data_IF_004226386178
#
_entry.id   IF_004226386178
#
_cell.length_a   1.000
_cell.length_b   1.000
_cell.length_c   1.000
_cell.angle_alpha   90.00
_cell.angle_beta   90.00
_cell.angle_gamma   90.00
#
_symmetry.space_group_name_H-M   'P 1'
#
loop_
_entity.id
_entity.type
_entity.pdbx_description
1 polymer ?
#
# COMPACT_ATOMS: atom_id res chain seq x y z
N UNK A 1 0.20 -11.26 -1.74
CA UNK A 1 -1.18 -10.45 -2.05
C UNK A 1 -2.02 -9.71 -1.42
N UNK A 2 -1.85 -8.39 -1.45
CA UNK A 2 -2.52 -7.60 -0.84
C UNK A 2 -3.64 -6.41 -1.42
N UNK A 3 -5.23 -6.46 -1.25
CA UNK A 3 -6.17 -6.27 -1.90
C UNK A 3 -6.47 -5.05 -0.96
N UNK A 4 -6.98 -3.80 -1.63
CA UNK A 4 -8.03 -2.86 -0.79
C UNK A 4 -8.98 -2.50 -1.94
N UNK A 5 -10.29 -2.38 -1.34
CA UNK A 5 -11.23 -1.27 -1.69
C UNK A 5 -11.18 0.15 -1.81
N UNK A 6 -11.02 0.93 -2.51
CA UNK A 6 -10.71 2.17 -2.87
C UNK A 6 -11.76 2.61 -2.96
N UNK A 7 -12.21 3.65 -2.49
CA UNK A 7 -13.16 5.25 -3.01
C UNK A 7 -13.11 5.74 -4.06
N UNK A 8 -13.90 6.73 -4.66
CA UNK A 8 -13.51 6.90 -5.99
C UNK A 8 -12.45 8.21 -5.88
N UNK A 9 -11.68 8.32 -4.98
CA UNK A 9 -11.16 9.67 -4.51
C UNK A 9 -9.62 9.21 -5.29
N UNK A 10 -8.92 9.97 -5.15
CA UNK A 10 -7.76 9.71 -6.15
C UNK A 10 -6.47 9.33 -4.22
N UNK A 11 -6.54 8.25 -4.82
CA UNK A 11 -5.31 7.49 -3.58
C UNK A 11 -4.50 7.10 -4.09
N UNK A 12 -3.17 8.12 -3.01
CA UNK A 12 -2.02 7.45 -2.96
C UNK A 12 -1.96 6.52 -1.85
N UNK A 13 -0.97 5.18 -2.32
CA UNK A 13 -0.14 4.12 -2.05
C UNK A 13 0.72 3.86 -2.02
N UNK A 14 1.36 4.06 -0.28
CA UNK A 14 3.03 4.12 0.05
C UNK A 14 3.50 2.59 0.56
N UNK A 15 4.55 2.28 0.23
CA UNK A 15 4.84 0.78 0.69
C UNK A 15 6.23 1.02 1.71
N UNK A 16 6.45 0.91 2.70
CA UNK A 16 7.91 0.94 3.57
C UNK A 16 8.12 -0.53 4.44
N UNK A 17 9.35 -0.65 4.12
CA UNK A 17 10.01 -1.67 5.30
C UNK A 17 9.57 -1.12 6.60
N UNK A 18 9.82 -2.31 7.80
CA UNK A 18 9.80 -2.24 9.24
C UNK A 18 10.34 -0.56 9.86
N UNK A 19 11.99 -0.25 8.97
CA UNK A 19 12.57 0.81 9.32
C UNK A 19 12.10 2.00 8.88
N UNK A 20 10.95 2.32 7.68
CA UNK A 20 10.26 3.47 7.57
C UNK A 20 11.18 3.34 6.13
N UNK A 21 11.96 2.77 5.81
CA UNK A 21 12.51 2.47 4.03
C UNK A 21 11.62 2.49 3.41
N UNK A 22 11.10 3.65 2.11
CA UNK A 22 9.92 4.12 1.46
C UNK A 22 10.62 2.60 -0.11
N UNK A 23 10.02 2.11 -0.46
CA UNK A 23 10.11 1.11 -1.51
C UNK A 23 8.99 1.29 -2.83
N UNK A 24 7.68 1.53 -2.39
CA UNK A 24 6.86 1.43 -3.77
C UNK A 24 6.37 2.89 -3.10
N UNK A 25 5.68 3.70 -3.99
CA UNK A 25 4.58 4.76 -4.14
C UNK A 25 3.96 4.66 -5.32
N UNK A 26 2.50 4.57 -5.10
CA UNK A 26 1.31 4.08 -6.90
C UNK A 26 0.38 5.01 -6.05
N UNK A 27 0.12 5.95 -7.22
CA UNK A 27 -0.97 6.65 -7.21
C UNK A 27 -2.00 6.12 -7.82
N UNK A 28 -3.62 5.94 -7.73
CA UNK A 28 -4.91 5.34 -8.08
C UNK A 28 -6.02 6.56 -8.36
N UNK A 29 -6.55 6.29 -9.37
CA UNK A 29 -8.07 7.48 -9.32
C UNK A 29 -8.91 6.49 -10.08
N UNK A 30 -9.67 6.87 -9.32
CA UNK A 30 -10.70 6.27 -10.22
C UNK A 30 -10.84 4.68 -10.84
N UNK A 31 -10.09 4.15 -10.15
CA UNK A 31 -10.53 2.46 -9.94
C UNK A 31 -11.01 1.93 -7.79
N UNK A 32 -12.04 1.36 -8.43
CA UNK A 32 -12.28 0.94 -7.02
C UNK A 32 -10.92 -0.11 -5.95
N UNK A 33 -10.53 -0.89 -7.07
CA UNK A 33 -9.51 -1.75 -6.55
C UNK A 33 -8.35 -1.61 -6.94
N UNK A 34 -7.37 -1.96 -6.57
CA UNK A 34 -5.77 -2.10 -7.07
C UNK A 34 -5.20 -3.43 -6.13
N UNK A 35 -4.17 -3.94 -6.58
CA UNK A 35 -3.42 -5.24 -6.28
C UNK A 35 -1.80 -4.31 -6.37
N UNK A 36 -0.51 -4.73 -5.38
CA UNK A 36 0.41 -4.32 -5.24
C UNK A 36 0.81 -5.70 -4.69
N UNK A 37 1.73 -5.93 -5.78
CA UNK A 37 2.73 -7.52 -6.24
C UNK A 37 3.98 -7.07 -4.87
N UNK A 38 3.70 -8.13 -4.28
CA UNK A 38 5.04 -8.02 -3.32
C UNK A 38 5.61 -9.45 -3.06
N UNK A 39 5.79 -10.16 -4.36
CA UNK A 39 6.54 -11.03 -4.45
C UNK A 39 7.79 -10.74 -4.98
N UNK A 40 8.54 -9.37 -5.20
CA UNK A 40 10.36 -9.47 -5.62
C UNK A 40 10.52 -8.90 -4.08
N UNK A 41 10.00 -8.44 -2.77
CA UNK A 41 10.74 -8.14 -1.79
C UNK A 41 11.31 -8.77 -0.86
N UNK A 42 12.35 -8.83 -0.14
CA UNK A 42 13.03 -9.85 0.51
C UNK A 42 11.93 -10.24 2.02
N UNK A 43 12.11 -11.40 2.29
CA UNK A 43 11.35 -12.06 3.86
C UNK A 43 11.40 -10.44 4.94
N UNK A 44 10.15 -10.54 5.26
CA UNK A 44 10.50 -9.44 6.28
C UNK A 44 9.23 -8.99 6.93
N UNK A 45 9.06 -7.61 7.35
CA UNK A 45 8.32 -6.60 7.65
C UNK A 45 8.33 -5.27 7.45
N UNK A 46 6.57 -5.23 6.76
CA UNK A 46 6.51 -4.10 6.10
C UNK A 46 5.27 -3.72 6.05
N UNK A 47 5.04 -2.31 6.29
CA UNK A 47 3.92 -1.22 6.25
C UNK A 47 3.77 -0.40 4.76
N UNK A 48 2.31 -0.82 4.85
CA UNK A 48 1.53 -0.39 3.44
C UNK A 48 0.32 1.03 4.17
N UNK A 49 0.62 2.15 3.58
CA UNK A 49 -0.19 3.51 4.02
C UNK A 49 -0.80 3.60 2.68
N UNK A 50 -2.38 4.13 2.92
CA UNK A 50 -3.54 4.07 1.57
C UNK A 50 -3.70 5.56 1.78
N UNK A 51 -3.56 6.53 1.72
CA UNK A 51 -4.37 7.97 2.02
C UNK A 51 -5.47 7.97 0.81
N UNK A 52 -6.33 8.19 0.84
CA UNK A 52 -7.39 9.05 0.32
C UNK A 52 -8.41 9.69 0.71
N UNK A 53 -8.03 11.17 -0.40
CA UNK A 53 -8.50 12.11 0.73
C UNK A 53 -7.98 12.83 1.79
N UNK A 54 -9.08 12.96 2.81
CA UNK A 54 -9.17 12.64 4.15
C UNK A 54 -8.69 11.81 4.68
N UNK A 55 -9.00 10.68 4.38
CA UNK A 55 -8.91 8.90 4.68
C UNK A 55 -7.38 8.62 4.99
N UNK A 56 -7.05 8.05 5.95
CA UNK A 56 -5.38 7.54 5.88
C UNK A 56 -5.43 5.95 6.45
N UNK A 57 -5.45 5.01 5.97
CA UNK A 57 -5.45 3.79 6.32
C UNK A 57 -3.64 3.55 6.45
N UNK A 58 -3.52 2.36 8.09
CA UNK A 58 -1.80 2.23 7.80
C UNK A 58 -2.15 0.50 7.96
N UNK A 59 -1.55 -0.36 7.02
CA UNK A 59 -1.37 -2.17 7.45
C UNK A 59 -0.33 -2.49 7.45
N UNK A 60 0.56 -3.40 8.23
CA UNK A 60 1.14 -3.91 8.54
C UNK A 60 1.27 -5.20 7.79
N UNK A 61 2.25 -5.50 7.20
CA UNK A 61 2.20 -7.63 6.80
C UNK A 61 3.76 -8.64 7.40
N UNK A 62 3.59 -8.99 7.05
CA UNK A 62 4.85 -10.02 7.26
C UNK A 62 4.84 -10.90 5.99
N UNK A 63 6.22 -10.73 5.06
CA UNK A 63 6.45 -11.36 4.14
C UNK A 63 7.03 -12.69 4.59
N UNK A 64 6.66 -14.20 4.49
CA UNK A 64 7.11 -15.02 4.52
C UNK A 64 7.29 -15.91 3.02
#
# INVERSE_FOLDING_TARGET
MVQWNLSSEPTHITLYTSKGIRLLEKDVTGKRETLLSVKDLPEGMYVVEVVAGSVKLTQKFIRR
#
